data_IF_269633786028
#
_entry.id   IF_269633786028
#
_cell.length_a   1.000
_cell.length_b   1.000
_cell.length_c   1.000
_cell.angle_alpha   90.00
_cell.angle_beta   90.00
_cell.angle_gamma   90.00
#
_symmetry.space_group_name_H-M   'P 1'
#
loop_
_entity.id
_entity.type
_entity.pdbx_description
1 polymer ?
#
# COMPACT_ATOMS: atom_id res chain seq x y z
N UNK A 1 14.25 4.50 -32.40
CA UNK A 1 13.99 2.77 -32.38
C UNK A 1 12.68 2.95 -30.77
N UNK A 2 11.46 2.20 -31.45
CA UNK A 2 10.26 1.90 -30.23
C UNK A 2 11.61 0.64 -29.12
N UNK A 3 11.27 0.84 -28.36
CA UNK A 3 11.56 -0.07 -27.54
C UNK A 3 10.22 -0.90 -26.81
N UNK A 4 10.26 -2.19 -26.96
CA UNK A 4 9.05 -2.82 -27.17
C UNK A 4 9.38 -4.02 -25.88
N UNK A 5 8.25 -4.29 -24.79
CA UNK A 5 8.22 -4.77 -23.37
C UNK A 5 7.43 -6.42 -24.23
N UNK A 6 8.00 -7.29 -23.73
CA UNK A 6 7.13 -8.75 -23.20
C UNK A 6 6.11 -8.37 -22.64
N UNK A 7 5.12 -9.16 -22.70
CA UNK A 7 4.11 -9.41 -21.99
C UNK A 7 4.80 -9.47 -20.00
N UNK A 8 5.74 -10.63 -19.58
CA UNK A 8 6.45 -10.87 -19.03
C UNK A 8 7.31 -9.52 -18.08
N UNK A 9 7.53 -9.10 -18.79
CA UNK A 9 8.08 -7.24 -18.59
C UNK A 9 7.31 -6.50 -18.08
N UNK A 10 6.45 -6.47 -18.53
CA UNK A 10 5.46 -5.30 -18.77
C UNK A 10 4.69 -5.50 -17.22
N UNK A 11 4.17 -7.04 -16.82
CA UNK A 11 3.59 -7.37 -15.51
C UNK A 11 4.74 -7.52 -14.96
N UNK A 12 5.74 -7.58 -14.60
CA UNK A 12 7.10 -7.25 -13.76
C UNK A 12 7.09 -5.47 -13.35
N UNK A 13 7.19 -4.68 -14.49
CA UNK A 13 6.94 -3.56 -14.34
C UNK A 13 5.93 -2.87 -13.25
N UNK A 14 4.47 -3.32 -14.10
CA UNK A 14 3.25 -3.23 -13.36
C UNK A 14 3.29 -3.40 -11.74
N UNK A 15 3.93 -4.66 -11.50
CA UNK A 15 3.77 -4.71 -9.70
C UNK A 15 4.99 -4.35 -9.46
N UNK A 16 5.92 -3.65 -10.04
CA UNK A 16 6.96 -3.22 -9.13
C UNK A 16 6.81 -1.64 -8.89
N UNK A 17 6.17 -1.27 -9.85
CA UNK A 17 5.10 0.26 -9.96
C UNK A 17 3.91 0.24 -8.78
N UNK A 18 3.91 -0.97 -8.62
CA UNK A 18 3.02 -0.70 -6.91
C UNK A 18 3.51 -1.08 -5.77
N UNK A 19 4.76 -1.14 -5.55
CA UNK A 19 5.41 -2.03 -4.56
C UNK A 19 5.25 -3.21 -4.01
N UNK A 20 4.75 -4.32 -5.29
CA UNK A 20 4.45 -5.63 -4.92
C UNK A 20 5.03 -6.36 -5.62
N UNK A 21 6.77 -7.21 -5.25
CA UNK A 21 6.60 -7.33 -3.47
C UNK A 21 6.98 -5.89 -3.33
N UNK A 22 7.14 -5.81 -1.77
CA UNK A 22 7.61 -4.36 -1.06
C UNK A 22 9.15 -4.58 -1.21
N UNK A 23 9.49 -2.77 -1.52
CA UNK A 23 10.77 -2.92 -1.48
C UNK A 23 11.33 -2.53 0.41
N UNK A 24 12.55 -3.12 0.41
CA UNK A 24 13.32 -3.43 1.73
C UNK A 24 13.21 -2.32 2.52
N UNK A 25 12.02 -2.49 3.89
CA UNK A 25 11.70 -1.29 4.69
C UNK A 25 12.44 -1.22 5.74
N UNK A 26 13.02 0.14 5.73
CA UNK A 26 13.84 0.82 6.73
C UNK A 26 12.88 1.58 7.66
N UNK A 27 13.29 1.88 9.16
CA UNK A 27 12.51 2.98 9.83
C UNK A 27 11.23 1.93 10.50
N UNK A 28 10.74 2.74 11.19
CA UNK A 28 9.15 2.85 11.79
C UNK A 28 8.24 2.09 11.10
N UNK A 29 7.11 1.33 11.38
CA UNK A 29 6.45 0.69 10.25
C UNK A 29 5.08 1.77 10.14
N UNK A 30 4.80 2.32 11.13
CA UNK A 30 3.77 3.65 10.63
C UNK A 30 4.40 4.71 9.29
N UNK A 31 5.52 4.83 9.87
CA UNK A 31 5.95 5.86 8.45
C UNK A 31 6.31 5.04 7.01
N UNK A 32 6.43 3.81 6.66
CA UNK A 32 5.80 2.78 5.93
C UNK A 32 4.64 2.89 5.51
N UNK A 33 3.76 2.46 6.36
CA UNK A 33 2.79 2.35 5.81
C UNK A 33 1.88 3.91 5.40
N UNK A 34 2.14 5.20 6.20
CA UNK A 34 1.77 6.16 5.60
C UNK A 34 2.80 6.59 3.70
N UNK A 35 3.85 6.08 3.88
CA UNK A 35 4.43 5.79 2.37
C UNK A 35 3.87 5.29 1.38
N UNK A 36 3.42 3.98 1.97
CA UNK A 36 2.22 3.30 1.02
C UNK A 36 1.17 4.54 0.84
N UNK A 37 0.83 4.60 1.37
CA UNK A 37 -0.75 5.39 1.57
C UNK A 37 -0.56 6.58 0.40
N UNK A 38 0.62 7.24 0.38
CA UNK A 38 1.04 8.16 -0.08
C UNK A 38 1.51 7.80 -1.58
N UNK A 39 2.05 6.92 -1.53
CA UNK A 39 2.45 6.38 -3.01
C UNK A 39 0.95 5.77 -3.55
N UNK A 40 0.16 5.12 -3.31
CA UNK A 40 -0.97 4.89 -4.26
C UNK A 40 -1.68 6.12 -4.09
N UNK A 41 -2.08 7.01 -3.38
CA UNK A 41 -2.82 8.18 -4.01
C UNK A 41 -3.77 8.20 -2.90
N UNK A 42 -4.46 6.79 -2.90
CA UNK A 42 -5.59 6.74 -2.38
C UNK A 42 -6.05 5.29 -2.10
N UNK A 43 -6.64 4.29 -0.94
CA UNK A 43 -7.21 3.06 -0.67
C UNK A 43 -8.24 2.98 -0.42
N UNK A 44 -9.10 2.73 -1.09
CA UNK A 44 -10.47 2.59 -0.90
C UNK A 44 -10.85 0.79 0.11
N UNK A 45 -12.08 1.74 1.25
CA UNK A 45 -12.39 1.08 2.38
C UNK A 45 -13.78 -0.41 1.71
N UNK A 46 -13.04 -0.87 2.09
CA UNK A 46 -14.39 -2.14 1.98
C UNK A 46 -15.58 -1.51 2.62
N UNK A 47 -16.67 -2.03 1.99
CA UNK A 47 -18.13 -1.72 2.64
C UNK A 47 -18.67 -2.74 3.87
N UNK A 48 -17.85 -4.28 3.59
CA UNK A 48 -18.23 -5.53 4.31
C UNK A 48 -17.11 -5.68 5.80
N UNK A 49 -17.83 -5.40 6.42
CA UNK A 49 -16.88 -5.34 8.07
C UNK A 49 -17.08 -6.90 8.46
N UNK A 50 -17.77 -7.94 7.66
CA UNK A 50 -17.65 -9.20 8.26
C UNK A 50 -17.11 -10.07 8.31
N UNK A 51 -15.75 -9.81 7.02
CA UNK A 51 -14.54 -10.43 7.03
C UNK A 51 -13.07 -8.89 7.41
N UNK A 52 -12.28 -9.26 7.49
CA UNK A 52 -11.25 -8.68 7.07
C UNK A 52 -10.67 -7.70 6.15
N UNK A 53 -11.17 -6.62 6.15
CA UNK A 53 -11.12 -5.57 5.27
C UNK A 53 -9.97 -5.18 4.16
N UNK A 54 -10.45 -5.35 2.84
CA UNK A 54 -8.93 -5.52 1.89
C UNK A 54 -8.02 -4.64 1.93
N UNK A 55 -8.50 -3.59 2.10
CA UNK A 55 -7.44 -2.22 2.02
C UNK A 55 -6.35 -2.76 3.44
N UNK A 56 -6.96 -3.62 4.24
CA UNK A 56 -5.99 -3.91 5.21
C UNK A 56 -4.79 -4.61 4.71
N UNK A 57 -5.22 -5.94 3.45
CA UNK A 57 -4.38 -6.54 2.87
C UNK A 57 -3.49 -5.98 1.76
N UNK A 58 -3.86 -4.52 1.15
CA UNK A 58 -3.37 -3.78 0.79
C UNK A 58 -2.30 -3.35 1.44
N UNK A 59 -2.39 -2.98 2.51
CA UNK A 59 -1.60 -2.15 3.41
C UNK A 59 -0.30 -3.36 3.53
N UNK A 60 -0.77 -4.81 4.05
CA UNK A 60 -0.22 -5.47 4.80
C UNK A 60 1.14 -6.08 3.56
N UNK A 61 0.55 -6.20 2.18
CA UNK A 61 1.18 -6.57 0.61
C UNK A 61 2.43 -6.04 0.93
N UNK A 62 2.16 -4.61 1.23
CA UNK A 62 3.53 -3.43 0.90
C UNK A 62 4.20 -3.07 2.00
N UNK A 63 3.84 -3.53 3.09
CA UNK A 63 4.23 -2.81 4.65
C UNK A 63 4.09 -4.71 5.38
N UNK A 64 4.81 -5.71 5.54
CA UNK A 64 4.60 -7.15 6.38
C UNK A 64 4.46 -6.34 8.19
N UNK A 65 5.11 -5.66 7.98
CA UNK A 65 4.93 -4.87 9.33
C UNK A 65 3.40 -4.01 9.84
N UNK A 66 2.72 -3.81 8.72
CA UNK A 66 1.37 -3.28 8.83
C UNK A 66 0.51 -3.59 10.06
N UNK A 67 -0.03 -2.94 11.12
CA UNK A 67 -0.98 -3.37 11.83
C UNK A 67 -2.07 -2.27 11.84
N UNK A 68 -3.36 -2.38 12.36
CA UNK A 68 -4.70 -1.79 11.81
C UNK A 68 -4.63 -0.53 12.96
N UNK A 69 -4.09 -0.58 14.18
CA UNK A 69 -3.99 0.61 14.69
C UNK A 69 -2.97 1.88 14.22
N UNK A 70 -2.20 1.29 13.24
CA UNK A 70 -1.27 2.78 12.16
C UNK A 70 -2.49 3.44 11.51
N UNK A 71 -3.32 3.18 10.84
CA UNK A 71 -4.82 3.99 10.26
C UNK A 71 -5.42 4.90 11.23
N UNK A 72 -5.27 4.15 12.63
CA UNK A 72 -6.28 5.10 13.58
C UNK A 72 -5.14 6.31 13.89
N UNK A 73 -3.90 5.70 14.17
CA UNK A 73 -3.29 7.06 14.50
C UNK A 73 -3.01 7.98 13.51
N UNK A 74 -2.18 7.71 12.38
CA UNK A 74 -2.38 8.49 10.86
C UNK A 74 -3.67 9.64 10.60
N UNK A 75 -4.93 8.85 10.88
CA UNK A 75 -5.92 9.55 10.98
C UNK A 75 -5.84 10.80 12.27
N UNK A 76 -5.56 10.05 13.53
CA UNK A 76 -5.50 11.23 14.51
C UNK A 76 -4.49 12.09 14.31
N UNK A 77 -3.31 11.62 14.08
CA UNK A 77 -2.18 12.66 13.81
C UNK A 77 -2.49 13.53 12.13
N UNK A 78 -3.71 13.34 11.50
CA UNK A 78 -4.36 14.55 10.55
C UNK A 78 -3.51 13.91 9.23
N UNK A 79 -2.95 12.86 8.98
CA UNK A 79 -1.89 12.83 7.95
C UNK A 79 -2.28 12.00 6.79
N UNK A 80 -3.52 11.47 6.99
CA UNK A 80 -4.40 11.38 6.49
C UNK A 80 -6.11 10.87 6.25
N UNK A 81 -6.53 11.21 5.54
CA UNK A 81 -8.12 11.61 5.50
C UNK A 81 -8.97 10.24 5.32
N UNK A 82 -10.26 9.82 5.33
CA UNK A 82 -11.45 9.46 5.49
C UNK A 82 -12.23 10.29 4.53
N UNK A 83 -13.09 9.41 3.64
CA UNK A 83 -14.00 10.01 2.49
C UNK A 83 -14.89 9.10 1.92
#
# INVERSE_FOLDING_TARGET
MKESLSIQQARKLVLLSQRVPPPNQSGRAITATLSAIEHLGYIQIDTISVVQRAHHHTLWNRNPRYQASQLDQLLADKQVFEY
#
